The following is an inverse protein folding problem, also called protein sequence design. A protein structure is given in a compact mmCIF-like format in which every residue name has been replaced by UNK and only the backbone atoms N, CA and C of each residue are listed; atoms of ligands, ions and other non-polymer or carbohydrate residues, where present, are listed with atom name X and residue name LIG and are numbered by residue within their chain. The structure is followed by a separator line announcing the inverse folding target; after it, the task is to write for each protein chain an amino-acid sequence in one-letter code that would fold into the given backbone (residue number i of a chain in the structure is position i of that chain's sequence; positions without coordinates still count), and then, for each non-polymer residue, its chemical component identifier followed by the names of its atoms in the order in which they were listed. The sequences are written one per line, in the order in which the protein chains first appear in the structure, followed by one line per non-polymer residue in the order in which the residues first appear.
data_IF_385185349134
#
_entry.id   IF_385185349134
#
_cell.length_a   1.000
_cell.length_b   1.000
_cell.length_c   1.000
_cell.angle_alpha   90.00
_cell.angle_beta   90.00
_cell.angle_gamma   90.00
#
_symmetry.space_group_name_H-M   'P 1'
#
loop_
_entity.id
_entity.type
_entity.pdbx_description
1 polymer ?
#
# COMPACT_ATOMS: atom_id res chain seq x y z
N UNK A 1 -16.49 -9.34 -14.44
CA UNK A 1 -15.76 -9.35 -14.90
C UNK A 1 -15.11 -8.11 -15.21
N UNK A 2 -14.40 -7.63 -14.84
CA UNK A 2 -13.20 -6.02 -14.65
C UNK A 2 -12.32 -6.49 -16.24
N UNK A 3 -12.89 -6.02 -17.06
CA UNK A 3 -11.46 -6.21 -18.74
C UNK A 3 -10.86 -5.60 -18.19
N UNK A 4 -9.11 -6.05 -17.72
CA UNK A 4 -7.86 -5.33 -17.15
C UNK A 4 -7.60 -4.84 -19.04
N UNK A 5 -7.56 -3.51 -19.18
CA UNK A 5 -7.04 -3.03 -20.60
C UNK A 5 -6.72 -3.75 -21.59
N UNK A 6 -6.20 -3.32 -22.92
CA UNK A 6 -5.28 -4.38 -23.91
C UNK A 6 -3.83 -4.20 -23.28
N UNK A 7 -3.67 -2.40 -23.15
CA UNK A 7 -2.21 -1.96 -22.37
C UNK A 7 -1.46 -2.67 -21.03
N UNK A 8 -2.51 -3.45 -19.89
CA UNK A 8 -2.44 -3.97 -19.03
C UNK A 8 -1.32 -5.19 -19.02
N UNK A 9 -2.04 -5.96 -19.81
CA UNK A 9 -1.77 -7.30 -20.06
C UNK A 9 -0.03 -7.11 -21.26
N UNK A 10 0.06 -6.17 -21.58
CA UNK A 10 1.04 -6.19 -22.91
C UNK A 10 2.21 -5.47 -21.62
N UNK A 11 1.97 -4.44 -20.86
CA UNK A 11 2.85 -4.04 -19.96
C UNK A 11 2.99 -5.18 -18.95
N UNK A 12 2.08 -6.17 -18.80
CA UNK A 12 2.56 -7.31 -17.77
C UNK A 12 3.62 -8.04 -18.75
N UNK A 13 3.56 -8.36 -19.83
CA UNK A 13 4.58 -9.18 -20.66
C UNK A 13 5.54 -8.58 -20.49
N UNK A 14 5.78 -7.27 -21.10
CA UNK A 14 7.19 -6.06 -20.49
C UNK A 14 7.79 -6.43 -19.57
N UNK A 15 6.61 -6.06 -18.34
CA UNK A 15 7.63 -6.56 -17.06
C UNK A 15 7.76 -7.90 -16.70
N UNK A 16 7.50 -8.77 -17.02
CA UNK A 16 8.20 -10.40 -17.18
C UNK A 16 9.05 -10.51 -17.69
N UNK A 17 9.33 -9.85 -19.05
CA UNK A 17 10.38 -9.79 -19.72
C UNK A 17 11.55 -9.19 -19.08
N UNK A 18 11.70 -8.07 -18.68
CA UNK A 18 12.77 -7.30 -17.93
C UNK A 18 12.82 -8.04 -16.86
N UNK A 19 12.17 -8.71 -16.23
CA UNK A 19 12.34 -9.41 -14.53
C UNK A 19 13.12 -10.80 -15.29
N UNK A 20 12.57 -11.32 -16.21
CA UNK A 20 13.99 -12.39 -16.68
C UNK A 20 15.25 -12.11 -17.11
N UNK A 21 15.45 -10.78 -17.86
CA UNK A 21 16.87 -10.04 -17.84
C UNK A 21 17.09 -9.82 -16.77
N UNK A 22 16.43 -9.33 -15.59
CA UNK A 22 17.36 -9.05 -14.74
C UNK A 22 17.45 -10.53 -13.52
N UNK A 23 17.01 -11.57 -13.86
CA UNK A 23 17.34 -12.70 -13.19
C UNK A 23 18.27 -13.39 -13.76
N UNK A 24 18.76 -13.25 -15.31
CA UNK A 24 20.19 -13.42 -16.20
C UNK A 24 21.31 -12.51 -15.65
N UNK A 25 20.94 -11.39 -15.32
CA UNK A 25 22.06 -10.84 -14.42
C UNK A 25 22.12 -11.12 -12.98
N UNK A 26 21.62 -10.94 -12.54
CA UNK A 26 21.43 -12.07 -11.06
C UNK A 26 22.36 -13.36 -11.11
N UNK A 27 22.04 -14.55 -11.96
CA UNK A 27 22.75 -15.73 -12.17
C UNK A 27 24.30 -15.14 -12.52
N UNK A 28 24.17 -14.06 -13.11
CA UNK A 28 25.87 -13.72 -13.51
C UNK A 28 26.37 -12.90 -12.81
N UNK A 29 26.14 -13.04 -10.85
CA UNK A 29 26.24 -11.58 -10.11
C UNK A 29 26.43 -10.47 -10.34
N UNK A 30 25.88 -9.82 -11.81
CA UNK A 30 25.81 -8.46 -12.01
C UNK A 30 24.59 -8.03 -11.41
N UNK A 31 24.94 -7.56 -9.65
CA UNK A 31 23.77 -7.26 -9.01
C UNK A 31 23.54 -6.01 -9.30
N UNK A 32 24.25 -5.09 -9.19
CA UNK A 32 24.06 -3.84 -10.13
C UNK A 32 23.15 -3.84 -11.06
N UNK A 33 23.38 -4.51 -12.60
CA UNK A 33 22.53 -4.30 -13.22
C UNK A 33 21.23 -5.17 -13.17
N UNK A 34 21.27 -6.02 -12.17
CA UNK A 34 19.77 -6.43 -12.42
C UNK A 34 19.23 -5.88 -11.08
N UNK A 35 19.43 -5.22 -10.23
CA UNK A 35 19.17 -3.88 -9.33
C UNK A 35 18.26 -3.12 -10.00
N UNK A 36 18.90 -2.30 -11.21
CA UNK A 36 18.67 -1.21 -12.03
C UNK A 36 17.53 -1.83 -12.75
N UNK A 37 17.10 -2.88 -13.13
CA UNK A 37 16.41 -3.39 -13.92
C UNK A 37 14.95 -4.18 -12.85
N UNK A 38 15.61 -4.59 -11.95
CA UNK A 38 13.77 -5.12 -10.86
C UNK A 38 13.27 -3.37 -10.56
N UNK A 39 14.00 -2.28 -9.91
CA UNK A 39 13.49 -1.27 -10.20
C UNK A 39 12.94 -0.54 -11.44
N UNK A 40 13.33 -1.17 -12.50
CA UNK A 40 12.82 -0.31 -13.53
C UNK A 40 11.07 -0.59 -13.54
N UNK A 41 11.54 -2.01 -13.11
CA UNK A 41 9.80 -2.88 -12.93
C UNK A 41 8.73 -1.98 -12.15
N UNK A 42 9.55 -1.72 -10.58
CA UNK A 42 8.92 -1.08 -10.00
C UNK A 42 8.60 0.61 -10.30
N UNK A 43 8.91 0.92 -10.71
CA UNK A 43 8.87 2.35 -10.77
C UNK A 43 8.17 2.29 -11.92
N UNK A 44 8.23 1.63 -13.01
CA UNK A 44 7.45 1.83 -14.75
C UNK A 44 6.18 1.21 -14.40
N UNK A 45 6.19 -0.12 -13.70
CA UNK A 45 4.85 -0.57 -14.10
C UNK A 45 4.14 -0.68 -13.14
N UNK A 46 4.31 -0.18 -11.24
CA UNK A 46 3.93 -0.48 -10.23
C UNK A 46 2.28 -0.82 -10.52
N UNK A 47 1.53 0.39 -11.00
CA UNK A 47 0.17 0.54 -11.22
C UNK A 47 -0.48 -0.63 -12.38
N UNK A 48 0.41 -0.60 -13.04
CA UNK A 48 0.35 -1.46 -14.85
C UNK A 48 0.86 -2.87 -14.86
N UNK A 49 1.06 -3.61 -13.76
CA UNK A 49 0.62 -5.00 -13.89
C UNK A 49 0.60 -5.49 -13.00
N UNK A 50 0.74 -7.09 -12.83
CA UNK A 50 0.21 -7.78 -12.24
C UNK A 50 1.22 -7.78 -10.56
N UNK A 51 0.25 -7.51 -9.49
CA UNK A 51 0.93 -7.54 -7.63
C UNK A 51 2.06 -8.19 -7.85
N UNK A 52 1.63 -9.50 -7.87
CA UNK A 52 2.46 -10.76 -8.22
C UNK A 52 4.11 -10.61 -8.38
N UNK A 53 3.89 -9.64 -10.04
CA UNK A 53 4.97 -9.22 -10.54
C UNK A 53 5.97 -8.43 -9.78
N UNK A 54 5.35 -7.12 -9.08
CA UNK A 54 5.87 -6.53 -8.57
C UNK A 54 6.12 -6.92 -7.00
N UNK A 55 5.35 -7.73 -6.00
CA UNK A 55 5.97 -8.33 -5.38
C UNK A 55 7.14 -9.06 -5.57
N UNK A 56 7.30 -10.24 -6.66
CA UNK A 56 8.29 -10.87 -6.72
C UNK A 56 9.73 -10.05 -7.39
N UNK A 57 9.39 -9.15 -8.24
CA UNK A 57 10.34 -7.95 -8.18
C UNK A 57 11.05 -7.26 -7.19
N UNK A 58 10.68 -6.76 -6.30
CA UNK A 58 10.54 -6.83 -4.54
C UNK A 58 11.75 -7.37 -4.43
N UNK A 59 10.86 -8.71 -3.93
CA UNK A 59 11.49 -9.93 -3.18
C UNK A 59 13.06 -10.08 -4.00
N UNK A 60 13.14 -10.34 -5.52
CA UNK A 60 14.52 -10.41 -6.10
C UNK A 60 15.40 -8.96 -6.06
N UNK A 61 14.58 -7.64 -5.88
CA UNK A 61 15.62 -6.61 -5.81
C UNK A 61 16.39 -6.67 -4.53
N UNK A 62 15.53 -6.82 -3.38
CA UNK A 62 15.70 -7.59 -2.02
C UNK A 62 17.06 -8.20 -2.09
N UNK A 63 17.26 -9.45 -2.47
CA UNK A 63 18.68 -9.95 -3.18
C UNK A 63 19.26 -9.25 -3.52
N UNK A 64 19.47 -8.68 -4.48
CA UNK A 64 20.33 -7.51 -5.44
C UNK A 64 21.30 -7.14 -4.07
N UNK A 65 19.96 -6.03 -3.07
CA UNK A 65 21.00 -5.21 -2.05
C UNK A 65 21.55 -6.20 -0.92
N UNK A 66 21.20 -7.85 -0.87
CA UNK A 66 21.69 -8.24 0.12
C UNK A 66 23.18 -8.70 -0.12
N UNK A 67 23.27 -8.74 -1.59
CA UNK A 67 24.92 -9.30 -2.14
C UNK A 67 25.27 -8.15 -2.54
N UNK A 68 24.84 -7.12 -2.52
CA UNK A 68 25.86 -5.61 -2.29
C UNK A 68 26.18 -5.14 -0.92
N UNK A 69 25.57 -5.87 0.10
CA UNK A 69 26.11 -4.94 0.76
C UNK A 69 24.65 -3.78 1.78
N UNK A 70 24.04 -4.12 1.14
CA UNK A 70 23.26 -2.52 0.80
C UNK A 70 22.17 -3.25 2.47
N UNK A 71 22.04 -3.63 3.50
CA UNK A 71 21.25 -4.60 4.43
C UNK A 71 20.23 -3.76 4.66
N UNK A 72 20.52 -2.70 4.74
CA UNK A 72 19.21 -1.51 4.97
C UNK A 72 18.28 -1.50 4.09
N UNK A 73 18.35 -1.23 2.45
CA UNK A 73 17.81 -1.58 1.96
C UNK A 73 16.74 -2.36 1.32
N UNK A 74 18.04 -3.85 1.78
CA UNK A 74 17.12 -5.16 1.75
C UNK A 74 16.21 -5.50 2.42
N UNK A 75 16.49 -4.82 3.70
CA UNK A 75 15.53 -5.20 5.27
C UNK A 75 13.65 -4.06 4.76
N UNK A 76 14.11 -3.10 3.79
CA UNK A 76 12.67 -2.20 3.60
C UNK A 76 12.12 -3.01 2.37
N UNK A 77 13.05 -3.78 1.22
CA UNK A 77 12.21 -4.37 -0.13
C UNK A 77 11.79 -5.63 0.57
N UNK A 78 11.87 -6.14 1.76
CA UNK A 78 11.74 -7.18 2.24
C UNK A 78 10.25 -6.87 3.17
N UNK A 79 10.63 -6.24 4.04
CA UNK A 79 9.21 -5.80 4.56
C UNK A 79 8.10 -5.66 3.60
N UNK A 80 7.95 -4.60 2.36
CA UNK A 80 7.41 -4.01 1.73
C UNK A 80 6.63 -5.56 0.77
N UNK A 81 7.65 -6.07 0.70
CA UNK A 81 7.49 -7.62 0.32
C UNK A 81 6.22 -8.44 0.98
N UNK A 82 6.42 -8.49 2.56
CA UNK A 82 5.83 -9.34 3.57
C UNK A 82 4.73 -8.63 3.60
N UNK A 83 4.34 -7.19 3.34
CA UNK A 83 3.09 -6.47 3.44
C UNK A 83 2.30 -6.89 2.48
N UNK A 84 2.77 -7.06 1.25
CA UNK A 84 1.88 -7.60 0.06
C UNK A 84 2.43 -8.85 -0.15
N UNK A 85 1.65 -10.03 0.81
CA UNK A 85 1.55 -11.25 0.15
C UNK A 85 1.22 -11.86 -1.03
N UNK A 86 2.08 -12.28 -1.60
CA UNK A 86 2.22 -12.78 -3.13
C UNK A 86 2.03 -14.21 -3.11
N UNK A 87 0.25 -14.28 -3.74
CA UNK A 87 0.14 -15.54 -3.32
C UNK A 87 1.10 -16.52 -4.14
N UNK A 88 2.18 -16.26 -4.76
CA UNK A 88 3.33 -17.15 -5.54
C UNK A 88 3.81 -18.21 -4.05
N UNK A 89 4.14 -19.05 -4.07
CA UNK A 89 4.46 -19.68 -3.27
C UNK A 89 6.05 -19.38 -3.01
N UNK A 90 6.92 -19.41 -1.68
CA UNK A 90 7.70 -19.15 -0.93
C UNK A 90 8.31 -17.66 -1.31
N UNK A 91 7.43 -16.98 -1.94
CA UNK A 91 8.05 -15.13 -2.00
C UNK A 91 8.46 -14.83 -0.52
N UNK A 92 7.13 -15.27 0.19
CA UNK A 92 7.05 -14.36 1.66
C UNK A 92 8.65 -15.09 2.44
N UNK A 93 8.64 -16.82 2.08
CA UNK A 93 9.92 -17.15 3.06
C UNK A 93 10.91 -17.01 2.57
N UNK A 94 11.05 -16.24 0.98
CA UNK A 94 12.76 -15.87 0.71
C UNK A 94 12.83 -14.31 1.16
N UNK A 95 11.72 -13.93 1.49
CA UNK A 95 12.16 -12.36 1.68
C UNK A 95 11.95 -12.46 3.58
N UNK A 96 11.31 -13.23 4.16
CA UNK A 96 12.02 -13.77 5.63
C UNK A 96 13.10 -14.04 6.02
N UNK A 97 13.44 -14.80 5.30
CA UNK A 97 15.14 -14.96 4.81
C UNK A 97 16.07 -14.55 4.57
N UNK A 98 16.16 -13.20 3.79
CA UNK A 98 16.73 -12.15 3.43
C UNK A 98 16.48 -11.31 4.15
N UNK A 99 15.36 -10.38 5.42
CA UNK A 99 15.33 -9.66 6.35
C UNK A 99 16.48 -10.06 7.81
N UNK A 100 15.80 -11.72 7.90
CA UNK A 100 16.99 -12.10 8.88
C UNK A 100 18.33 -11.87 8.80
N UNK A 101 18.39 -12.45 7.78
CA UNK A 101 20.18 -12.07 7.48
C UNK A 101 20.72 -10.72 6.91
N UNK A 102 20.16 -9.76 6.49
CA UNK A 102 20.18 -8.26 6.10
C UNK A 102 20.25 -7.95 8.06
N UNK A 103 19.54 -8.01 8.80
CA UNK A 103 19.10 -7.70 10.31
C UNK A 103 20.46 -8.10 10.75
N UNK A 104 20.82 -9.15 10.61
CA UNK A 104 21.86 -10.06 11.37
C UNK A 104 23.23 -9.23 10.96
N UNK A 105 23.42 -8.90 9.54
CA UNK A 105 24.81 -8.25 9.18
C UNK A 105 24.87 -6.60 9.52
N UNK A 106 23.55 -6.26 9.82
CA UNK A 106 24.12 -4.57 10.98
C UNK A 106 24.01 -4.73 11.58
N UNK A 107 24.05 -6.20 12.55
CA UNK A 107 23.84 -6.21 13.79
C UNK A 107 25.13 -6.11 14.11
N UNK A 108 25.86 -7.86 13.36
CA UNK A 108 27.45 -7.59 13.46
C UNK A 108 28.36 -6.30 13.27
N UNK A 109 27.90 -5.33 12.14
CA UNK A 109 28.38 -4.22 11.83
C UNK A 109 28.34 -3.44 13.09
N UNK A 110 27.23 -2.80 13.68
CA UNK A 110 27.60 -2.46 14.75
C UNK A 110 27.87 -2.58 16.17
N UNK A 111 27.95 -4.14 16.41
CA UNK A 111 28.91 -4.33 17.26
C UNK A 111 30.56 -3.71 17.06
N UNK A 112 30.76 -4.40 15.93
CA UNK A 112 32.11 -3.60 15.27
C UNK A 112 32.11 -2.68 16.27
N UNK A 113 31.36 -1.88 14.94
CA UNK A 113 31.22 -0.22 15.48
C UNK A 113 31.90 0.12 16.95
N UNK A 114 30.83 -0.32 17.89
CA UNK A 114 30.84 -0.43 19.10
C UNK A 114 32.66 -1.06 19.97
N UNK A 115 32.94 -2.13 19.25
CA UNK A 115 34.42 -2.19 19.22
C UNK A 115 35.16 -1.06 19.78
N UNK A 116 35.37 -0.69 18.22
CA UNK A 116 36.07 0.38 17.73
C UNK A 116 35.64 2.20 18.44
N UNK A 117 34.73 2.19 18.53
CA UNK A 117 34.24 3.56 19.35
C UNK A 117 33.07 3.30 20.45
N UNK A 118 33.65 2.81 21.40
CA UNK A 118 32.35 2.95 23.02
C UNK A 118 31.96 3.72 23.16
N UNK A 119 31.95 4.99 22.31
CA UNK A 119 30.82 5.72 22.68
C UNK A 119 29.63 5.92 21.37
N UNK A 120 29.78 4.73 20.04
CA UNK A 120 29.08 4.53 19.36
C UNK A 120 27.56 3.43 20.25
N UNK A 121 26.27 4.68 19.70
CA UNK A 121 24.94 4.19 20.59
C UNK A 121 24.22 3.18 19.82
N UNK A 122 24.94 2.28 18.41
CA UNK A 122 24.19 1.71 17.60
C UNK A 122 23.65 2.23 16.51
N UNK A 123 23.40 1.70 15.53
CA UNK A 123 21.97 2.23 14.59
C UNK A 123 20.58 2.14 15.49
N UNK A 124 19.85 3.49 15.09
CA UNK A 124 18.62 3.97 15.55
C UNK A 124 18.09 2.38 15.29
N UNK A 125 17.02 1.47 16.06
CA UNK A 125 16.45 -0.03 16.14
C UNK A 125 15.59 0.19 14.69
N UNK A 126 15.53 -0.51 13.70
CA UNK A 126 14.39 -0.50 12.91
C UNK A 126 13.00 -0.40 13.02
N UNK A 127 13.04 0.55 13.31
CA UNK A 127 11.72 1.32 13.83
C UNK A 127 11.16 1.26 12.32
N UNK A 128 10.02 0.87 12.03
CA UNK A 128 9.01 0.89 10.25
C UNK A 128 9.02 2.16 10.79
N UNK A 129 8.60 2.95 11.65
CA UNK A 129 7.56 4.40 11.67
C UNK A 129 8.40 5.36 11.36
N UNK A 130 9.66 5.24 11.92
CA UNK A 130 10.69 6.05 12.09
C UNK A 130 11.82 5.89 10.17
N UNK A 131 11.82 4.99 9.95
CA UNK A 131 11.89 4.68 8.02
C UNK A 131 11.24 5.08 7.13
N UNK A 132 9.76 5.09 8.40
CA UNK A 132 8.68 6.00 7.05
C UNK A 132 8.82 7.19 7.37
N UNK A 133 9.56 7.59 8.48
CA UNK A 133 9.06 9.10 8.83
C UNK A 133 10.19 9.86 7.80
N UNK A 134 11.57 8.87 7.64
CA UNK A 134 12.82 9.31 6.76
C UNK A 134 12.51 9.30 5.24
N UNK A 135 11.72 7.84 4.79
CA UNK A 135 11.48 7.85 3.41
C UNK A 135 10.80 8.82 2.83
N UNK A 136 9.51 9.56 4.01
CA UNK A 136 8.83 10.62 3.63
C UNK A 136 9.29 11.62 3.07
N UNK A 137 10.84 11.46 3.75
CA UNK A 137 11.40 13.26 3.66
C UNK A 137 12.40 12.96 2.24
N UNK A 138 12.71 11.78 2.33
CA UNK A 138 13.82 11.73 1.01
C UNK A 138 13.06 11.82 0.21
N UNK A 139 11.73 11.12 -0.39
CA UNK A 139 10.79 11.17 -1.28
C UNK A 139 10.09 12.64 -1.73
N UNK A 140 9.97 13.34 -0.03
CA UNK A 140 9.47 14.68 -0.71
C UNK A 140 10.83 15.61 -1.35
N UNK A 141 12.25 15.21 -0.69
CA UNK A 141 13.32 16.09 -1.43
C UNK A 141 13.56 15.15 -2.75
N UNK A 142 13.13 13.97 -3.45
CA UNK A 142 13.63 13.44 -4.81
C UNK A 142 12.29 14.14 -5.95
N UNK A 143 11.29 14.57 -5.10
CA UNK A 143 10.07 14.68 -5.80
C UNK A 143 10.29 16.56 -5.71
N UNK A 144 11.71 17.14 -5.43
CA UNK A 144 11.98 18.26 -4.91
C UNK A 144 13.20 18.49 -6.42
N UNK A 145 13.57 17.57 -6.59
CA UNK A 145 14.54 17.60 -7.82
C UNK A 145 14.48 17.14 -8.75
N UNK A 146 13.36 16.33 -8.95
CA UNK A 146 11.99 16.37 -10.56
C UNK A 146 11.31 17.44 -10.62
N UNK A 147 11.20 18.62 -10.52
CA UNK A 147 10.15 19.21 -10.87
C UNK A 147 10.07 20.23 -11.83
N UNK A 148 11.14 19.54 -12.54
CA UNK A 148 11.07 19.96 -14.32
C UNK A 148 10.24 19.06 -15.33
N UNK A 149 9.42 18.20 -14.88
CA UNK A 149 8.85 17.11 -15.35
C UNK A 149 7.30 17.24 -15.40
N UNK A 150 6.88 17.85 -16.63
CA UNK A 150 4.94 17.66 -16.24
C UNK A 150 4.32 15.93 -16.05
N UNK A 151 4.88 15.04 -14.74
CA UNK A 151 4.67 14.41 -14.87
C UNK A 151 3.83 13.91 -13.71
N UNK A 152 2.21 14.21 -13.28
CA UNK A 152 2.03 13.33 -11.72
C UNK A 152 2.54 12.70 -11.15
N UNK A 153 3.67 11.94 -10.43
CA UNK A 153 4.11 11.02 -9.39
C UNK A 153 2.65 10.40 -8.65
N UNK A 154 2.49 8.79 -8.87
CA UNK A 154 1.27 8.41 -8.20
C UNK A 154 1.93 7.54 -7.39
N UNK A 155 1.19 6.86 -6.24
CA UNK A 155 1.86 5.64 -5.20
C UNK A 155 0.58 4.80 -4.57
N UNK A 156 0.67 3.84 -4.52
CA UNK A 156 0.00 3.03 -4.10
C UNK A 156 -0.81 2.87 -2.66
N UNK A 157 -2.14 3.02 -2.67
CA UNK A 157 -2.86 3.08 -1.68
C UNK A 157 -3.38 1.73 -0.89
N UNK A 158 -3.79 1.38 -0.07
CA UNK A 158 -4.51 0.35 0.93
C UNK A 158 -5.90 1.18 0.53
N UNK A 159 -6.97 0.19 0.16
CA UNK A 159 -8.00 0.46 0.41
C UNK A 159 -9.01 -0.98 1.06
N UNK A 160 -9.44 -0.77 2.09
CA UNK A 160 -10.12 -1.63 3.04
C UNK A 160 -11.32 -1.74 3.59
N UNK A 161 -12.26 -2.25 3.32
CA UNK A 161 -13.93 -2.34 3.33
C UNK A 161 -13.82 -2.99 5.10
N UNK A 162 -14.27 -2.41 5.88
CA UNK A 162 -14.78 -2.95 6.98
C UNK A 162 -16.60 -3.04 7.47
N UNK A 163 -17.10 -3.94 8.16
CA UNK A 163 -18.18 -4.32 8.38
C UNK A 163 -18.39 -4.96 10.16
N UNK A 164 -19.85 -4.06 10.26
CA UNK A 164 -19.84 -4.42 11.96
C UNK A 164 -20.33 -5.82 12.01
N UNK A 165 -20.73 -6.81 11.36
CA UNK A 165 -21.47 -7.98 11.93
C UNK A 165 -20.55 -9.14 10.91
N UNK A 166 -19.83 -8.71 9.77
CA UNK A 166 -18.99 -9.91 9.02
C UNK A 166 -17.50 -8.91 9.06
N UNK A 167 -16.68 -9.92 9.65
CA UNK A 167 -15.24 -10.10 9.63
C UNK A 167 -14.86 -10.79 8.38
N UNK A 168 -14.36 -10.64 6.70
CA UNK A 168 -13.30 -10.51 6.08
C UNK A 168 -12.90 -9.34 6.31
N UNK A 169 -11.50 -9.45 7.00
CA UNK A 169 -10.65 -8.50 6.49
C UNK A 169 -10.81 -9.02 4.93
N UNK A 170 -10.65 -8.06 4.04
CA UNK A 170 -10.09 -8.70 2.61
C UNK A 170 -10.55 -7.45 1.73
N UNK A 171 -10.33 -6.40 1.30
CA UNK A 171 -10.76 -5.63 -0.31
C UNK A 171 -9.75 -5.05 -0.51
N UNK A 172 -8.51 -5.50 -0.48
CA UNK A 172 -7.21 -4.88 -0.65
C UNK A 172 -7.46 -4.51 -1.91
N UNK A 173 -7.78 -3.51 -2.84
CA UNK A 173 -8.20 -2.82 -3.94
C UNK A 173 -6.68 -1.96 -4.53
N UNK A 174 -6.09 -2.20 -5.03
CA UNK A 174 -4.69 -1.06 -5.36
C UNK A 174 -5.30 -0.06 -6.17
N UNK A 175 -6.01 0.92 -5.93
CA UNK A 175 -5.72 2.01 -6.63
C UNK A 175 -4.53 2.87 -6.54
N UNK A 176 -3.82 4.00 -7.23
CA UNK A 176 -2.74 4.96 -6.80
C UNK A 176 -3.29 6.50 -6.53
N UNK A 177 -2.60 6.46 -5.61
CA UNK A 177 -3.26 8.04 -5.03
C UNK A 177 -2.03 9.29 -5.34
N UNK A 178 -2.64 9.80 -6.31
CA UNK A 178 -1.34 11.12 -6.60
C UNK A 178 -0.35 11.61 -5.54
N UNK A 179 0.26 11.94 -6.13
CA UNK A 179 1.55 12.29 -4.98
C UNK A 179 1.31 13.25 -4.59
N UNK A 180 0.56 14.21 -5.22
CA UNK A 180 -0.21 15.84 -4.60
C UNK A 180 -1.38 15.59 -3.78
N UNK A 181 -1.96 14.51 -3.83
CA UNK A 181 -2.81 14.30 -2.37
C UNK A 181 -2.32 13.71 -0.88
N UNK A 182 -1.20 13.10 -1.27
CA UNK A 182 -0.19 12.62 0.18
C UNK A 182 0.45 13.89 0.97
N UNK A 183 0.05 15.09 0.91
CA UNK A 183 0.91 16.28 1.43
C UNK A 183 -0.44 16.37 2.47
N UNK A 184 -0.54 16.87 3.70
CA UNK A 184 -1.14 18.06 4.63
C UNK A 184 -1.95 18.69 3.36
N UNK A 185 -3.47 18.75 3.16
CA UNK A 185 -4.03 19.43 2.30
C UNK A 185 -3.63 20.81 2.66
N UNK A 186 -3.54 21.87 1.35
CA UNK A 186 -3.29 22.82 1.71
C UNK A 186 -4.84 23.65 1.86
N UNK A 187 -5.14 24.87 2.87
CA UNK A 187 -6.49 25.45 2.33
C UNK A 187 -6.80 25.29 1.61
N UNK A 188 -8.66 24.81 1.04
CA UNK A 188 -9.17 24.50 -0.08
C UNK A 188 -8.85 23.60 -1.13
N UNK A 189 -7.82 22.70 -0.48
CA UNK A 189 -7.87 21.39 -1.85
C UNK A 189 -8.79 20.12 -0.89
N UNK A 190 -9.07 20.33 0.37
CA UNK A 190 -9.72 19.62 0.69
C UNK A 190 -10.98 18.89 -0.39
N UNK A 191 -11.58 19.41 -1.30
CA UNK A 191 -12.70 19.24 -1.84
C UNK A 191 -11.96 17.91 -3.09
N UNK A 192 -10.56 18.45 -3.43
CA UNK A 192 -9.86 17.64 -4.62
C UNK A 192 -9.36 16.29 -3.56
N UNK A 193 -9.60 15.94 -2.46
CA UNK A 193 -9.04 15.07 -1.82
C UNK A 193 -10.74 13.88 -1.52
N UNK A 194 -11.29 14.81 -1.18
CA UNK A 194 -12.73 14.25 -0.68
C UNK A 194 -13.33 13.70 -2.10
N UNK A 195 -13.14 14.42 -3.32
CA UNK A 195 -13.40 13.80 -4.80
C UNK A 195 -13.06 12.24 -4.99
N UNK A 196 -11.46 12.42 -5.05
CA UNK A 196 -10.43 11.55 -4.81
C UNK A 196 -10.88 9.76 -4.18
N UNK A 197 -11.42 10.13 -2.52
CA UNK A 197 -11.84 8.93 -1.82
C UNK A 197 -13.33 8.43 -2.51
N UNK A 198 -14.01 9.62 -2.49
CA UNK A 198 -15.59 9.38 -3.46
C UNK A 198 -15.54 8.40 -4.75
N UNK A 199 -14.73 9.14 -5.54
CA UNK A 199 -14.28 8.08 -6.62
C UNK A 199 -13.94 6.88 -6.49
N UNK A 200 -13.21 6.23 -5.57
CA UNK A 200 -12.49 4.95 -5.08
C UNK A 200 -13.70 4.33 -4.71
N UNK A 201 -13.99 4.72 -3.34
CA UNK A 201 -15.31 4.27 -3.50
C UNK A 201 -16.17 3.84 -4.49
N UNK A 202 -17.04 4.57 -5.28
CA UNK A 202 -17.63 3.89 -6.48
C UNK A 202 -17.50 3.86 -7.19
N UNK A 203 -16.46 3.35 -8.00
CA UNK A 203 -15.62 2.57 -8.28
C UNK A 203 -15.60 0.83 -8.13
N UNK A 204 -15.32 0.98 -6.78
CA UNK A 204 -15.50 -0.78 -5.90
C UNK A 204 -16.90 -1.10 -5.52
N UNK A 205 -17.83 -0.59 -5.53
CA UNK A 205 -19.01 -0.61 -4.90
C UNK A 205 -19.62 -1.77 -5.29
N UNK A 206 -19.98 -1.41 -6.82
CA UNK A 206 -20.27 -2.91 -7.95
C UNK A 206 -19.44 -4.33 -7.80
N UNK A 207 -18.42 -4.03 -7.09
CA UNK A 207 -17.39 -5.48 -7.05
C UNK A 207 -18.07 -5.85 -5.71
N UNK A 208 -17.72 -5.12 -4.28
CA UNK A 208 -18.45 -5.44 -3.40
C UNK A 208 -20.01 -6.06 -3.55
N UNK A 209 -20.94 -5.62 -4.07
CA UNK A 209 -22.58 -6.26 -4.28
C UNK A 209 -22.75 -7.66 -4.81
N UNK A 210 -21.39 -7.64 -5.50
CA UNK A 210 -21.30 -9.15 -6.45
C UNK A 210 -21.12 -10.48 -5.55
N UNK A 211 -20.12 -9.80 -4.40
CA UNK A 211 -19.32 -10.87 -3.93
C UNK A 211 -20.38 -11.88 -2.93
N UNK A 212 -21.51 -10.84 -2.17
CA UNK A 212 -22.74 -11.98 -1.60
C UNK A 212 -23.84 -11.16 -1.83
N UNK A 213 -25.17 -12.23 -1.98
CA UNK A 213 -26.13 -11.98 -1.60
C UNK A 213 -26.40 -11.31 -0.03
N UNK A 214 -25.94 -9.83 -0.31
CA UNK A 214 -26.03 -9.17 1.10
C UNK A 214 -27.62 -8.60 1.51
N UNK A 215 -27.90 -8.70 2.62
CA UNK A 215 -29.34 -7.99 3.28
C UNK A 215 -28.58 -7.25 4.07
N UNK A 216 -29.78 -5.94 3.99
CA UNK A 216 -29.65 -4.80 4.38
C UNK A 216 -29.90 -4.66 6.18
N UNK A 217 -28.65 -4.49 6.73
CA UNK A 217 -28.62 -4.19 7.73
C UNK A 217 -29.76 -3.83 8.94
N UNK A 218 -30.13 -2.55 8.58
CA UNK A 218 -31.50 -2.33 9.62
C UNK A 218 -33.01 -3.07 9.22
N UNK A 219 -33.40 -4.09 7.94
CA UNK A 219 -34.12 -4.71 7.71
C UNK A 219 -34.13 -5.62 7.55
N UNK A 220 -33.20 -6.62 7.14
CA UNK A 220 -32.74 -8.06 6.80
C UNK A 220 -33.27 -8.22 5.41
N UNK A 221 -34.47 -7.42 4.53
CA UNK A 221 -34.61 -7.55 3.20
C UNK A 221 -33.00 -7.80 2.25
N UNK A 222 -33.58 -8.57 1.30
CA UNK A 222 -32.31 -7.78 0.16
C UNK A 222 -31.44 -6.60 -0.19
N UNK A 223 -30.31 -6.20 0.16
CA UNK A 223 -29.53 -4.85 0.21
C UNK A 223 -29.54 -4.66 -1.78
N UNK A 224 -30.12 -3.64 -1.90
CA UNK A 224 -29.70 -3.14 -3.19
C UNK A 224 -28.44 -2.02 -3.30
N UNK A 225 -28.13 -1.66 -2.42
CA UNK A 225 -26.90 -0.36 -2.50
C UNK A 225 -26.42 -0.50 -1.01
N UNK A 226 -25.42 0.57 -0.81
CA UNK A 226 -24.69 -0.14 0.69
C UNK A 226 -24.38 1.86 0.78
N UNK A 227 -24.17 1.91 2.29
CA UNK A 227 -23.77 2.75 3.11
C UNK A 227 -22.15 3.26 3.31
N UNK A 228 -21.48 3.83 2.71
CA UNK A 228 -20.09 4.14 3.08
C UNK A 228 -20.09 5.11 3.85
N UNK A 229 -18.97 5.68 4.69
CA UNK A 229 -18.03 6.05 5.27
C UNK A 229 -16.58 6.23 5.79
N UNK A 230 -16.35 6.02 4.54
CA UNK A 230 -14.08 6.04 4.19
C UNK A 230 -13.91 7.26 5.29
N UNK A 231 -12.74 6.82 6.04
CA UNK A 231 -11.83 7.57 6.78
C UNK A 231 -10.44 7.57 5.48
N UNK A 232 -9.61 8.83 5.25
CA UNK A 232 -8.83 8.51 4.48
C UNK A 232 -7.40 9.02 5.18
N UNK A 233 -6.28 7.95 5.56
CA UNK A 233 -5.34 8.81 6.10
C UNK A 233 -3.84 8.32 4.52
N UNK A 234 -4.26 9.43 3.68
CA UNK A 234 -3.60 9.66 2.03
C UNK A 234 -1.86 9.93 2.74
N UNK A 235 -1.69 10.84 3.76
CA UNK A 235 -0.51 11.53 4.31
C UNK A 235 0.45 10.80 4.93
N UNK A 236 0.30 9.13 5.15
CA UNK A 236 0.83 8.20 5.45
C UNK A 236 1.83 7.67 4.82
N UNK A 237 3.09 6.97 5.06
CA UNK A 237 3.58 6.24 4.36
C UNK A 237 3.03 5.16 3.49
N UNK A 238 2.30 4.60 3.87
CA UNK A 238 1.38 3.57 3.68
C UNK A 238 -0.04 4.61 3.57
N UNK A 239 0.02 5.22 2.38
CA UNK A 239 -2.02 5.88 2.22
C UNK A 239 -2.69 4.81 2.16
N UNK A 240 -3.73 4.55 3.47
CA UNK A 240 -5.12 3.90 3.60
C UNK A 240 -6.15 4.83 3.48
N UNK A 241 -7.41 4.04 2.99
CA UNK A 241 -8.67 4.54 2.72
C UNK A 241 -9.48 3.40 3.40
N UNK A 242 -9.77 3.41 5.15
CA UNK A 242 -10.69 2.09 5.60
C UNK A 242 -12.04 2.80 5.15
N UNK A 243 -12.66 2.03 4.51
CA UNK A 243 -14.28 2.36 4.51
C UNK A 243 -14.90 1.57 5.44
N UNK A 244 -15.54 2.11 6.23
CA UNK A 244 -16.70 1.70 6.91
C UNK A 244 -18.39 1.62 6.65
N UNK A 245 -18.05 0.12 5.99
CA UNK A 245 -19.47 0.25 5.07
C UNK A 245 -20.61 -0.94 5.68
N UNK A 246 -22.03 -0.05 5.24
CA UNK A 246 -22.73 -1.54 5.56
C UNK A 246 -23.82 -1.30 4.43
N UNK A 247 -24.77 -2.89 4.28
CA UNK A 247 -25.46 -3.15 3.43
C UNK A 247 -26.58 -2.32 3.50
N UNK A 248 -27.15 -1.72 2.26
CA UNK A 248 -28.96 -1.26 2.91
C UNK A 248 -29.60 -1.28 1.50
N UNK A 249 -31.37 -1.81 1.95
CA UNK A 249 -32.13 -1.88 1.21
C UNK A 249 -32.57 -0.60 -0.05
N UNK A 250 -32.04 0.46 0.07
CA UNK A 250 -32.68 1.71 -0.53
C UNK A 250 -31.63 2.71 -0.26
N UNK A 251 -30.79 3.43 -1.29
CA UNK A 251 -30.43 4.62 -1.06
C UNK A 251 -31.19 5.75 -0.30
N UNK A 252 -31.05 6.24 0.65
CA UNK A 252 -31.23 7.35 1.31
C UNK A 252 -32.78 7.01 1.98
N UNK A 253 -33.07 6.20 2.00
CA UNK A 253 -34.50 5.44 2.98
C UNK A 253 -34.33 5.66 4.33
N UNK A 254 -35.12 4.86 5.08
CA UNK A 254 -34.77 4.86 6.94
C UNK A 254 -34.53 4.06 7.12
N UNK A 255 -33.52 3.10 6.57
CA UNK A 255 -32.56 2.13 7.08
C UNK A 255 -31.19 2.86 6.82
N UNK A 256 -31.02 3.84 5.75
CA UNK A 256 -30.05 4.50 5.19
C UNK A 256 -29.76 5.45 6.42
N UNK A 257 -30.54 5.98 7.05
CA UNK A 257 -30.50 7.07 8.11
C UNK A 257 -30.56 6.17 9.37
N UNK A 258 -30.65 5.27 9.73
CA UNK A 258 -30.60 4.08 11.26
C UNK A 258 -29.28 3.88 10.85
N UNK A 259 -28.62 3.66 9.69
CA UNK A 259 -27.36 3.00 9.61
C UNK A 259 -26.27 3.66 9.82
N UNK A 260 -26.87 4.85 9.01
CA UNK A 260 -25.76 6.28 9.87
C UNK A 260 -25.43 6.51 10.86
N UNK A 261 -26.54 7.17 11.65
CA UNK A 261 -26.62 7.12 13.06
C UNK A 261 -26.16 6.00 14.02
N UNK A 262 -26.17 4.61 13.85
CA UNK A 262 -25.37 3.49 14.22
C UNK A 262 -23.60 3.11 14.22
N UNK A 263 -23.12 3.50 12.77
CA UNK A 263 -22.18 3.82 12.23
C UNK A 263 -21.39 5.20 13.18
N UNK A 264 -21.66 6.19 13.18
CA UNK A 264 -21.38 7.36 13.46
C UNK A 264 -21.26 7.53 15.38
N UNK A 265 -22.46 6.43 16.08
CA UNK A 265 -21.97 6.40 17.46
C UNK A 265 -20.95 4.84 17.61
N UNK A 266 -20.87 4.04 16.62
CA UNK A 266 -19.99 2.96 16.74
C UNK A 266 -18.56 3.92 16.83
N UNK A 267 -18.25 4.79 15.59
CA UNK A 267 -16.92 5.06 15.09
C UNK A 267 -16.42 5.99 16.47
N UNK A 268 -17.27 6.42 17.27
CA UNK A 268 -17.33 7.63 18.76
C UNK A 268 -16.50 6.64 19.79
N UNK A 269 -17.25 5.52 19.49
CA UNK A 269 -16.38 4.71 21.10
C UNK A 269 -15.60 3.51 20.78
N UNK A 270 -15.25 3.25 19.19
CA UNK A 270 -13.86 2.61 18.87
C UNK A 270 -12.71 3.61 18.74
N UNK A 271 -12.08 3.00 19.96
CA UNK A 271 -10.09 3.23 20.42
C UNK A 271 -9.61 3.36 19.38
N UNK A 272 -9.48 2.78 18.10
CA UNK A 272 -8.40 3.07 16.92
C UNK A 272 -9.17 3.89 16.03
N UNK A 273 -10.44 3.83 15.48
CA UNK A 273 -10.94 5.36 15.39
C UNK A 273 -10.44 6.51 15.78
N UNK A 274 -10.90 6.62 17.07
CA UNK A 274 -10.74 7.62 17.46
C UNK A 274 -9.52 8.39 17.75
N UNK A 275 -8.40 7.24 17.47
CA UNK A 275 -6.60 7.32 17.68
C UNK A 275 -5.98 7.59 16.25
N UNK A 276 -7.12 7.53 15.17
CA UNK A 276 -6.57 7.73 13.12
C UNK A 276 -6.42 9.06 13.45
N UNK A 277 -5.21 9.35 12.59
CA UNK A 277 -4.61 10.58 11.98
C UNK A 277 -5.72 10.72 10.75
N UNK A 278 -6.44 9.89 10.55
CA UNK A 278 -6.92 10.24 8.96
C UNK A 278 -8.44 10.76 9.00
N UNK A 279 -8.43 11.73 8.03
CA UNK A 279 -9.81 12.23 7.65
C UNK A 279 -11.16 11.91 7.18
N UNK A 280 -12.46 11.85 7.95
CA UNK A 280 -13.41 11.21 7.44
C UNK A 280 -14.00 12.09 6.46
N UNK A 281 -14.20 11.54 5.08
CA UNK A 281 -15.59 12.10 4.05
C UNK A 281 -16.62 11.72 3.67
N UNK A 282 -17.55 12.78 3.74
CA UNK A 282 -19.03 12.70 3.88
C UNK A 282 -19.39 12.08 2.55
N UNK A 283 -20.13 11.46 2.60
CA UNK A 283 -21.15 10.30 1.41
C UNK A 283 -21.97 10.78 1.28
#
# INVERSE_FOLDING_TARGET
MAYAGPTFFTDNAKALEIKETANAHFRNKEYQKALDLYSSIINQYDDRVMLDTISIARCNRAACYLNLGEYQRCIDDCNISLLFVSPTPGVADKARFRLAKATKALDDIDEEKRAVDPTYQGRPKYDVDERMREQMRESSANSAKFQTADVEEHRPFGYVVRMKDHDPEYVHMRDMVPASLMSEPRRGEEARRDAFVKRIVATHEPELMQKHPWKCFGCGKPATAWLHSPVADLASFYPIIKDYAQPICEKGGNCAKVTRAAMDKADKEDPEIAREDGVRIKM
#
